data_IF_059337830568
#
_entry.id   IF_059337830568
#
_cell.length_a   1.000
_cell.length_b   1.000
_cell.length_c   1.000
_cell.angle_alpha   90.00
_cell.angle_beta   90.00
_cell.angle_gamma   90.00
#
_symmetry.space_group_name_H-M   'P 1'
#
loop_
_entity.id
_entity.type
_entity.pdbx_description
1 polymer ?
#
# COMPACT_ATOMS: atom_id res chain seq x y z
N UNK A 1 -25.16 13.66 -3.78
CA UNK A 1 -24.18 12.77 -2.89
C UNK A 1 -25.13 11.39 -3.28
N UNK A 2 -24.27 10.69 -4.26
CA UNK A 2 -24.75 9.47 -4.61
C UNK A 2 -25.03 8.64 -3.62
N UNK A 3 -26.16 8.04 -2.95
CA UNK A 3 -26.45 6.91 -1.58
C UNK A 3 -26.37 5.56 -2.50
N UNK A 4 -25.49 5.18 -2.16
CA UNK A 4 -25.36 3.37 -2.90
C UNK A 4 -26.46 2.66 -2.29
N UNK A 5 -27.44 2.37 -3.30
CA UNK A 5 -28.49 1.42 -1.92
C UNK A 5 -28.05 0.18 -2.38
N UNK A 6 -28.04 -1.09 -1.35
CA UNK A 6 -27.72 -1.99 -1.82
C UNK A 6 -26.43 -2.77 -2.19
N UNK A 7 -25.04 -1.93 -1.48
CA UNK A 7 -24.02 -2.09 -1.33
C UNK A 7 -23.56 -3.95 -1.15
N UNK A 8 -22.93 -4.47 -2.06
CA UNK A 8 -21.96 -5.76 -1.18
C UNK A 8 -21.31 -5.54 -0.17
N UNK A 9 -21.20 -6.34 0.60
CA UNK A 9 -20.47 -6.20 2.11
C UNK A 9 -19.22 -6.87 1.81
N UNK A 10 -19.07 -7.43 0.67
CA UNK A 10 -18.00 -8.33 -0.04
C UNK A 10 -16.67 -7.30 -0.76
N UNK A 11 -17.43 -6.16 -0.93
CA UNK A 11 -15.94 -4.71 -2.53
C UNK A 11 -15.22 -4.56 -1.35
N UNK A 12 -14.48 -4.66 -1.48
CA UNK A 12 -13.01 -4.01 -1.01
C UNK A 12 -13.07 -2.69 -0.79
N UNK A 13 -13.13 -1.98 -2.43
CA UNK A 13 -13.36 -0.39 -2.61
C UNK A 13 -14.22 0.33 -2.26
N UNK A 14 -14.05 1.39 -2.06
CA UNK A 14 -14.80 2.37 -1.72
C UNK A 14 -15.40 3.47 -2.90
N UNK A 15 -16.56 4.18 -2.81
CA UNK A 15 -16.87 4.90 -3.85
C UNK A 15 -16.07 6.29 -4.12
N UNK A 16 -15.50 6.49 -5.26
CA UNK A 16 -14.31 7.85 -5.44
C UNK A 16 -15.29 8.65 -5.58
N UNK A 17 -16.56 8.29 -5.64
CA UNK A 17 -17.51 10.15 -6.36
C UNK A 17 -17.54 11.31 -5.53
N UNK A 18 -16.57 11.07 -4.20
CA UNK A 18 -16.76 12.43 -3.49
C UNK A 18 -15.61 13.07 -4.00
N UNK A 19 -14.31 12.59 -4.53
CA UNK A 19 -13.00 12.71 -4.92
C UNK A 19 -13.22 13.83 -6.17
N UNK A 20 -14.17 12.69 -7.19
CA UNK A 20 -14.39 13.54 -8.40
C UNK A 20 -15.53 14.70 -8.18
N UNK A 21 -16.31 15.24 -7.23
CA UNK A 21 -16.76 16.10 -7.01
C UNK A 21 -16.24 17.20 -6.80
N UNK A 22 -15.01 16.70 -5.19
CA UNK A 22 -14.22 17.74 -4.69
C UNK A 22 -12.80 17.03 -4.87
N UNK A 23 -11.60 17.78 -5.65
CA UNK A 23 -10.41 16.52 -5.41
C UNK A 23 -9.80 17.23 -3.88
N UNK A 24 -10.31 18.13 -3.32
CA UNK A 24 -9.37 18.53 -1.85
C UNK A 24 -9.92 17.02 -1.10
N UNK A 25 -10.93 16.57 -1.12
CA UNK A 25 -11.66 15.72 -0.13
C UNK A 25 -10.67 14.40 -0.21
N UNK A 26 -10.23 13.82 0.99
CA UNK A 26 -9.52 12.49 1.12
C UNK A 26 -9.99 11.17 0.70
N UNK A 27 -9.53 10.55 0.45
CA UNK A 27 -9.95 9.20 -0.56
C UNK A 27 -9.74 7.93 0.82
N UNK A 28 -8.59 7.49 0.31
CA UNK A 28 -7.55 6.42 0.84
C UNK A 28 -6.18 7.08 1.68
N UNK A 29 -6.04 6.45 3.09
CA UNK A 29 -4.73 6.77 3.32
C UNK A 29 -3.65 5.87 2.95
N UNK A 30 -3.80 4.58 2.29
CA UNK A 30 -2.79 3.81 1.87
C UNK A 30 -3.49 3.28 0.30
N UNK A 31 -2.67 2.66 -0.21
CA UNK A 31 -3.26 1.36 -1.18
C UNK A 31 -2.28 0.02 -1.55
N UNK A 32 -2.85 -0.82 -1.56
CA UNK A 32 -2.62 -2.54 -1.88
C UNK A 32 -2.43 -2.84 -3.29
N UNK A 33 -1.54 -3.65 -3.86
CA UNK A 33 -1.41 -4.94 -4.56
C UNK A 33 -1.00 -5.55 -4.55
N UNK A 34 -1.51 -7.40 -5.23
CA UNK A 34 -0.85 -8.28 -5.43
C UNK A 34 -0.31 -8.43 -6.77
N UNK A 35 0.68 -8.93 -7.28
CA UNK A 35 1.15 -9.68 -7.73
C UNK A 35 2.34 -11.26 -8.10
N UNK A 36 1.82 -12.11 -8.42
CA UNK A 36 2.55 -13.33 -8.69
C UNK A 36 3.22 -13.28 -9.85
N UNK A 37 4.74 -13.73 -9.05
CA UNK A 37 6.23 -14.02 -10.52
C UNK A 37 6.20 -15.64 -10.20
N UNK A 38 5.76 -16.19 -11.11
CA UNK A 38 5.64 -17.53 -11.08
C UNK A 38 5.22 -18.20 -9.83
N UNK A 39 6.03 -18.96 -9.11
CA UNK A 39 5.53 -19.58 -7.38
C UNK A 39 5.96 -18.29 -6.55
N UNK A 40 6.05 -17.16 -6.71
CA UNK A 40 6.23 -16.04 -5.73
C UNK A 40 5.18 -14.71 -5.55
N UNK A 41 4.56 -14.87 -4.53
CA UNK A 41 3.64 -13.87 -4.42
C UNK A 41 4.29 -12.78 -3.66
N UNK A 42 3.75 -11.64 -4.58
CA UNK A 42 4.31 -10.18 -3.98
C UNK A 42 3.21 -9.07 -3.44
N UNK A 43 3.33 -9.31 -2.27
CA UNK A 43 2.56 -7.74 -1.05
C UNK A 43 3.22 -6.34 -1.08
N UNK A 44 2.34 -5.35 -1.66
CA UNK A 44 2.56 -4.10 -1.82
C UNK A 44 1.60 -3.13 -0.95
N UNK A 45 2.66 -2.14 -0.08
CA UNK A 45 1.25 -1.66 0.82
C UNK A 45 1.91 0.13 0.07
N UNK A 46 1.57 0.96 -0.03
CA UNK A 46 2.27 2.11 -0.46
C UNK A 46 0.98 3.24 0.31
N UNK A 47 1.45 4.05 1.27
CA UNK A 47 0.81 5.57 1.48
C UNK A 47 1.49 6.91 1.12
N UNK A 48 1.13 7.74 1.70
CA UNK A 48 2.16 8.91 1.05
C UNK A 48 3.56 9.42 1.29
N UNK A 49 3.93 8.53 2.61
CA UNK A 49 5.30 8.65 2.81
C UNK A 49 6.27 7.05 2.10
N UNK A 50 5.72 6.28 2.06
CA UNK A 50 6.44 5.10 2.08
C UNK A 50 5.37 4.12 0.91
N UNK A 51 6.61 3.22 0.16
CA UNK A 51 5.93 1.72 -0.02
C UNK A 51 7.08 0.84 0.09
N UNK A 52 6.25 -0.25 0.74
CA UNK A 52 6.88 -1.48 1.24
C UNK A 52 6.09 -3.18 0.34
N UNK A 53 7.19 -3.75 0.00
CA UNK A 53 7.12 -4.65 -0.97
C UNK A 53 7.57 -5.80 -0.19
N UNK A 54 6.75 -6.84 -0.19
CA UNK A 54 7.31 -8.34 0.67
C UNK A 54 6.82 -9.29 -0.20
N UNK A 55 7.98 -10.32 -0.43
CA UNK A 55 7.77 -11.30 -1.15
C UNK A 55 7.78 -12.83 -0.30
N UNK A 56 7.20 -13.42 -1.05
CA UNK A 56 6.37 -14.72 -0.14
C UNK A 56 6.05 -14.47 1.41
N UNK A 57 5.52 -13.53 2.21
CA UNK A 57 5.93 -13.33 3.49
C UNK A 57 7.01 -12.79 3.77
N UNK A 58 7.62 -12.37 3.02
CA UNK A 58 9.12 -11.85 2.87
C UNK A 58 10.38 -12.64 3.20
N UNK A 59 10.06 -14.05 2.80
CA UNK A 59 11.04 -15.16 2.85
C UNK A 59 11.33 -15.03 1.74
N UNK A 60 11.41 -14.75 0.42
CA UNK A 60 12.23 -14.18 -0.68
C UNK A 60 12.88 -12.63 -0.97
N UNK A 61 12.81 -12.16 0.63
CA UNK A 61 13.20 -10.39 0.73
C UNK A 61 12.01 -9.96 0.47
N UNK A 62 12.44 -7.91 0.70
CA UNK A 62 11.34 -7.47 1.10
C UNK A 62 12.22 -5.59 0.81
N UNK A 63 11.04 -4.64 0.28
CA UNK A 63 11.87 -3.88 -0.08
C UNK A 63 11.09 -2.39 0.63
N UNK A 64 11.37 -1.19 0.56
CA UNK A 64 11.14 -0.26 1.17
C UNK A 64 11.59 1.05 1.06
N UNK A 65 10.73 1.94 0.00
CA UNK A 65 11.35 3.26 -0.34
C UNK A 65 10.45 3.97 -0.08
N UNK A 66 11.57 5.18 0.46
CA UNK A 66 10.80 6.39 0.77
C UNK A 66 10.24 7.35 -0.52
N UNK A 67 9.23 7.53 -0.35
CA UNK A 67 8.13 8.32 -1.59
C UNK A 67 8.30 9.73 -1.85
N UNK A 68 8.64 10.27 -0.50
CA UNK A 68 9.38 12.00 0.06
C UNK A 68 10.92 12.06 -0.59
N UNK A 69 11.41 11.61 -0.32
CA UNK A 69 13.21 11.88 -0.69
C UNK A 69 13.38 10.61 -1.87
N UNK A 70 12.76 9.84 -2.14
CA UNK A 70 13.03 8.76 -2.99
C UNK A 70 11.66 8.72 -4.32
N UNK A 71 11.14 9.32 -4.61
CA UNK A 71 10.32 9.01 -5.66
C UNK A 71 9.76 8.51 -6.74
N UNK A 72 11.54 8.30 -7.14
CA UNK A 72 11.52 6.81 -8.22
C UNK A 72 12.33 5.62 -8.09
N UNK A 73 12.34 5.33 -6.25
CA UNK A 73 12.49 4.44 -5.45
C UNK A 73 13.86 3.47 -6.06
N UNK A 74 15.00 4.18 -6.40
CA UNK A 74 15.90 3.77 -6.55
C UNK A 74 17.00 2.96 -5.27
N UNK A 75 16.26 3.76 -3.98
CA UNK A 75 17.42 3.26 -2.71
C UNK A 75 16.57 2.40 -2.27
N UNK A 76 16.57 0.97 -2.27
CA UNK A 76 15.98 0.13 -1.39
C UNK A 76 16.25 0.35 0.62
N UNK A 77 15.52 0.76 1.17
CA UNK A 77 15.93 0.69 2.58
C UNK A 77 15.45 -0.03 3.71
N UNK A 78 15.21 -1.75 2.72
CA UNK A 78 14.52 -2.91 3.86
C UNK A 78 15.46 -3.30 4.77
N UNK A 79 16.81 -3.55 4.70
CA UNK A 79 18.19 -4.07 4.94
C UNK A 79 18.62 -2.82 6.25
N UNK A 80 18.37 -1.90 6.25
CA UNK A 80 18.65 -0.69 7.30
C UNK A 80 18.43 -0.81 8.26
N UNK A 81 18.87 -1.14 9.81
CA UNK A 81 18.00 -1.41 10.70
C UNK A 81 17.14 -0.22 11.34
N UNK A 82 17.92 1.20 10.82
CA UNK A 82 17.29 2.62 11.30
C UNK A 82 15.52 2.88 10.64
N UNK A 83 15.25 1.96 9.45
CA UNK A 83 14.20 1.66 9.16
C UNK A 83 12.76 0.53 9.88
N UNK A 84 13.86 -0.30 10.74
CA UNK A 84 12.49 -1.55 11.28
C UNK A 84 11.58 -1.27 11.75
N UNK A 85 11.56 0.04 12.39
CA UNK A 85 9.98 0.55 12.99
C UNK A 85 9.00 0.69 11.64
N UNK A 86 9.66 1.49 10.60
CA UNK A 86 8.37 2.14 9.65
C UNK A 86 8.14 1.13 8.67
N UNK A 87 9.17 -0.43 8.85
CA UNK A 87 8.32 -1.45 8.34
C UNK A 87 7.73 -2.14 8.98
N UNK A 88 7.42 -2.51 10.38
CA UNK A 88 6.93 -3.02 11.27
C UNK A 88 5.17 -1.78 10.86
N UNK A 89 5.69 -0.63 10.81
CA UNK A 89 3.97 -0.01 10.95
C UNK A 89 3.32 0.22 8.99
N UNK A 90 3.98 -0.41 8.72
CA UNK A 90 4.15 -0.80 6.55
C UNK A 90 2.95 -2.21 6.78
N UNK A 91 3.83 -2.90 7.55
CA UNK A 91 3.02 -4.09 7.69
C UNK A 91 1.66 -4.31 8.17
N UNK A 92 1.80 -3.58 9.23
CA UNK A 92 0.49 -3.49 10.05
C UNK A 92 -0.86 -3.00 9.25
N UNK A 93 -0.50 -2.46 7.67
CA UNK A 93 -1.30 -1.51 6.76
C UNK A 93 -1.72 -2.97 5.68
N UNK A 94 -0.76 -4.02 5.56
CA UNK A 94 -1.14 -4.97 5.08
C UNK A 94 -2.21 -5.81 5.38
N UNK A 95 -3.70 -6.02 4.97
CA UNK A 95 -4.33 -6.70 4.90
C UNK A 95 -4.07 -8.31 4.75
N UNK A 96 -4.42 -9.07 5.89
CA UNK A 96 -3.48 -10.50 6.02
C UNK A 96 -5.09 -11.15 5.04
#
# INVERSE_FOLDING_TARGET
>A
MLKLKNVPTYLEGKSFAKVVNDPSKPFRSYVEAVVSRGEMLGRMVKNEKWRYIEWDNGQKGSELYDQVNDPVEYNNLANRAEYAKVIQEMKKLMVQ
#
